data_IF_174478773497
#
_entry.id   IF_174478773497
#
_cell.length_a   1.000
_cell.length_b   1.000
_cell.length_c   1.000
_cell.angle_alpha   90.00
_cell.angle_beta   90.00
_cell.angle_gamma   90.00
#
_symmetry.space_group_name_H-M   'P 1'
#
loop_
_entity.id
_entity.type
_entity.pdbx_description
1 polymer ?
#
# COMPACT_ATOMS: atom_id res chain seq x y z
N UNK A 1 35.82 -20.40 -13.72
CA UNK A 1 34.64 -19.37 -13.02
C UNK A 1 33.30 -19.63 -13.37
N UNK A 2 32.46 -20.21 -12.54
CA UNK A 2 31.00 -20.24 -12.76
C UNK A 2 30.35 -19.31 -12.85
N UNK A 3 29.16 -18.82 -13.89
CA UNK A 3 28.82 -17.91 -14.32
C UNK A 3 27.21 -17.62 -13.05
N UNK A 4 27.71 -16.75 -12.68
CA UNK A 4 26.13 -16.72 -11.64
C UNK A 4 25.19 -16.93 -12.76
N UNK A 5 24.17 -17.55 -12.71
CA UNK A 5 23.08 -17.52 -12.91
C UNK A 5 21.88 -16.97 -12.19
N UNK A 6 21.69 -15.54 -12.93
CA UNK A 6 20.91 -14.48 -12.83
C UNK A 6 19.52 -15.06 -12.66
N UNK A 7 19.25 -15.31 -11.43
CA UNK A 7 17.07 -16.28 -10.75
C UNK A 7 16.51 -14.59 -11.78
N UNK A 8 16.07 -15.05 -13.18
CA UNK A 8 15.31 -14.05 -13.19
C UNK A 8 14.11 -14.74 -13.28
N UNK A 9 13.93 -14.16 -11.86
CA UNK A 9 12.05 -14.82 -11.45
C UNK A 9 11.47 -14.18 -12.32
N UNK A 10 10.53 -14.48 -13.60
CA UNK A 10 9.31 -13.37 -13.89
C UNK A 10 8.98 -12.88 -12.95
N UNK A 11 8.76 -11.62 -12.52
CA UNK A 11 7.87 -11.15 -11.57
C UNK A 11 6.07 -11.53 -12.15
N UNK A 12 5.58 -12.52 -11.51
CA UNK A 12 4.32 -12.85 -11.62
C UNK A 12 3.00 -11.89 -11.41
N UNK A 13 3.34 -10.75 -11.36
CA UNK A 13 2.47 -9.66 -11.03
C UNK A 13 2.23 -8.52 -12.14
N UNK A 14 3.95 -8.79 -13.03
CA UNK A 14 3.53 -7.86 -13.86
C UNK A 14 3.11 -8.75 -15.28
N UNK A 15 1.76 -7.92 -15.64
CA UNK A 15 1.39 -7.86 -17.46
C UNK A 15 2.18 -7.11 -18.28
N UNK A 16 2.62 -7.82 -19.53
CA UNK A 16 3.21 -6.87 -20.62
C UNK A 16 2.44 -7.43 -22.14
N UNK A 17 3.06 -6.00 -22.49
CA UNK A 17 2.72 -5.95 -24.17
C UNK A 17 1.41 -5.00 -23.65
N UNK A 18 0.89 -4.54 -25.08
CA UNK A 18 0.25 -3.70 -25.55
C UNK A 18 -1.42 -4.22 -25.31
N UNK A 19 -1.75 -5.63 -25.94
CA UNK A 19 -2.45 -6.23 -25.98
C UNK A 19 -3.36 -6.89 -24.51
N UNK A 20 -1.99 -7.26 -23.93
CA UNK A 20 -2.44 -8.35 -22.80
C UNK A 20 -2.73 -7.38 -21.86
N UNK A 21 -2.27 -6.07 -21.94
CA UNK A 21 -2.72 -4.55 -20.79
C UNK A 21 -4.20 -4.24 -20.75
N UNK A 22 -4.45 -3.93 -22.29
CA UNK A 22 -6.12 -4.22 -22.56
C UNK A 22 -6.92 -4.89 -22.71
N UNK A 23 -6.43 -6.21 -22.34
CA UNK A 23 -7.56 -7.29 -22.30
C UNK A 23 -7.29 -7.35 -20.49
N UNK A 24 -6.46 -6.84 -19.61
CA UNK A 24 -6.34 -6.82 -18.08
C UNK A 24 -7.41 -6.07 -18.16
N UNK A 25 -7.02 -4.45 -18.60
CA UNK A 25 -8.25 -3.37 -18.36
C UNK A 25 -9.49 -3.88 -18.84
N UNK A 26 -9.91 -4.56 -19.75
CA UNK A 26 -11.39 -4.75 -19.67
C UNK A 26 -11.84 -6.23 -19.19
N UNK A 27 -10.99 -6.82 -18.29
CA UNK A 27 -11.24 -8.04 -17.82
C UNK A 27 -11.85 -7.68 -16.34
N UNK A 28 -11.85 -6.38 -15.75
CA UNK A 28 -11.87 -6.01 -14.66
C UNK A 28 -11.10 -6.31 -13.42
N UNK A 29 -10.15 -6.79 -13.97
CA UNK A 29 -9.34 -7.63 -12.56
C UNK A 29 -8.92 -6.40 -12.05
N UNK A 30 -8.12 -6.56 -10.60
CA UNK A 30 -7.62 -5.36 -9.94
C UNK A 30 -5.96 -5.11 -10.33
N UNK A 31 -5.67 -3.59 -10.89
CA UNK A 31 -4.70 -3.46 -11.29
C UNK A 31 -3.38 -2.07 -10.28
N UNK A 32 -2.93 -2.70 -10.02
CA UNK A 32 -1.82 -1.88 -9.36
C UNK A 32 -1.22 -0.37 -9.72
N UNK A 33 -1.02 -0.47 -11.21
CA UNK A 33 -0.47 0.70 -12.15
C UNK A 33 -0.24 0.06 -13.09
N UNK A 34 -0.20 1.30 -14.06
CA UNK A 34 0.52 0.85 -15.08
C UNK A 34 1.58 1.83 -15.94
N UNK A 35 2.48 0.99 -16.15
CA UNK A 35 3.92 1.53 -16.82
C UNK A 35 3.78 1.57 -17.87
N UNK A 36 4.36 2.91 -18.31
CA UNK A 36 4.16 3.61 -20.12
C UNK A 36 5.36 4.04 -20.03
N UNK A 37 6.30 3.41 -21.48
CA UNK A 37 8.13 4.02 -21.34
C UNK A 37 7.84 5.57 -21.84
N UNK A 38 8.79 6.43 -21.58
CA UNK A 38 8.71 8.17 -21.73
C UNK A 38 8.83 7.69 -23.46
N UNK A 39 8.20 9.00 -24.04
CA UNK A 39 8.18 9.13 -25.33
C UNK A 39 7.07 8.27 -26.31
N UNK A 40 6.26 6.85 -26.03
CA UNK A 40 5.36 6.72 -25.98
C UNK A 40 3.99 7.11 -25.80
N UNK A 41 3.52 7.38 -26.79
CA UNK A 41 2.20 8.00 -26.81
C UNK A 41 1.16 7.66 -28.19
N UNK A 42 1.52 7.00 -29.06
CA UNK A 42 0.95 6.49 -29.98
C UNK A 42 0.39 5.24 -29.92
N UNK A 43 -1.02 5.36 -30.80
CA UNK A 43 -1.77 4.14 -31.53
C UNK A 43 -2.51 3.77 -30.18
N UNK A 44 -2.27 2.86 -29.88
CA UNK A 44 -3.17 1.71 -28.57
C UNK A 44 -2.50 1.89 -27.14
N UNK A 45 -1.41 2.64 -26.98
CA UNK A 45 -0.79 3.46 -25.59
C UNK A 45 -2.27 4.51 -25.40
N UNK A 46 -2.45 5.40 -26.18
CA UNK A 46 -3.28 6.89 -26.11
C UNK A 46 -4.64 5.71 -25.50
N UNK A 47 -5.06 4.76 -26.04
CA UNK A 47 -6.61 4.05 -25.63
C UNK A 47 -6.20 3.51 -24.07
N UNK A 48 -5.23 2.84 -23.88
CA UNK A 48 -4.53 2.43 -22.48
C UNK A 48 -4.34 3.21 -21.91
N UNK A 49 -4.24 4.62 -21.59
CA UNK A 49 -4.22 5.69 -20.88
C UNK A 49 -5.84 5.84 -20.86
N UNK A 50 -6.65 6.22 -21.58
CA UNK A 50 -7.79 6.58 -21.41
C UNK A 50 -8.76 5.73 -20.66
N UNK A 51 -8.28 4.19 -21.03
CA UNK A 51 -9.05 3.31 -19.97
C UNK A 51 -8.21 3.28 -19.01
N UNK A 52 -7.31 3.48 -18.67
CA UNK A 52 -6.62 3.71 -17.08
C UNK A 52 -7.48 5.48 -15.90
N UNK A 53 -7.61 6.23 -17.35
CA UNK A 53 -8.43 7.20 -16.10
C UNK A 53 -9.94 7.18 -15.94
N UNK A 54 -10.71 5.99 -16.98
CA UNK A 54 -12.33 5.92 -16.97
C UNK A 54 -11.81 5.04 -15.51
N UNK A 55 -10.86 4.09 -15.21
CA UNK A 55 -11.29 3.32 -14.28
C UNK A 55 -9.95 3.40 -12.67
N UNK A 56 -9.73 4.93 -12.97
CA UNK A 56 -8.81 5.55 -11.59
C UNK A 56 -7.90 4.72 -11.34
N UNK A 57 -7.13 4.12 -12.77
CA UNK A 57 -5.70 3.53 -12.62
C UNK A 57 -4.75 4.30 -12.52
N UNK A 58 -3.79 3.97 -11.68
CA UNK A 58 -2.46 5.39 -11.72
C UNK A 58 -1.54 4.58 -13.15
N UNK A 59 -1.21 5.82 -14.00
CA UNK A 59 -0.18 5.53 -15.14
C UNK A 59 1.15 6.59 -14.52
N UNK A 60 1.94 5.69 -14.70
CA UNK A 60 3.46 6.10 -13.98
C UNK A 60 4.38 6.20 -15.77
N UNK A 61 5.36 7.02 -15.81
CA UNK A 61 6.11 7.16 -17.24
C UNK A 61 7.32 6.69 -16.61
N UNK A 62 7.76 5.71 -17.06
CA UNK A 62 8.95 5.33 -16.16
C UNK A 62 10.08 5.02 -17.77
N UNK A 63 11.82 4.86 -17.98
CA UNK A 63 12.14 4.83 -18.66
C UNK A 63 12.30 3.92 -19.35
N UNK A 64 12.49 3.45 -20.72
CA UNK A 64 12.55 2.54 -21.55
C UNK A 64 13.35 1.55 -20.93
N UNK A 65 14.59 1.92 -20.47
CA UNK A 65 15.65 0.97 -19.68
C UNK A 65 15.27 0.36 -18.38
N UNK A 66 14.49 1.24 -18.00
CA UNK A 66 13.34 0.61 -16.78
C UNK A 66 12.70 -0.19 -16.76
N UNK A 67 11.67 -0.14 -17.63
CA UNK A 67 10.81 -1.01 -18.12
C UNK A 67 11.26 -2.59 -18.85
N UNK A 68 12.36 -2.15 -19.64
CA UNK A 68 13.23 -3.60 -19.76
C UNK A 68 13.74 -4.49 -18.98
N UNK A 69 14.20 -3.57 -17.87
CA UNK A 69 14.60 -4.52 -16.60
C UNK A 69 13.75 -5.00 -15.81
N UNK A 70 12.71 -4.14 -16.13
CA UNK A 70 11.60 -4.93 -15.10
C UNK A 70 10.77 -6.24 -15.77
N UNK A 71 10.73 -6.03 -17.21
CA UNK A 71 9.99 -7.18 -18.34
C UNK A 71 11.38 -8.65 -18.44
N UNK A 72 12.81 -8.22 -17.84
CA UNK A 72 13.38 -9.56 -18.00
C UNK A 72 13.31 -9.43 -19.62
N UNK A 73 13.47 -8.78 -20.40
CA UNK A 73 13.93 -8.39 -21.87
C UNK A 73 12.48 -8.84 -22.56
N UNK A 74 11.48 -9.65 -22.00
CA UNK A 74 10.16 -9.89 -22.73
C UNK A 74 9.00 -8.47 -23.60
N UNK A 75 8.72 -8.86 -24.05
CA UNK A 75 8.29 -7.84 -25.69
C UNK A 75 7.21 -7.20 -25.05
N UNK A 76 7.29 -5.85 -23.77
CA UNK A 76 6.83 -4.97 -23.21
C UNK A 76 6.22 -3.80 -24.43
N UNK A 77 6.67 -3.90 -25.74
CA UNK A 77 5.83 -2.71 -26.16
C UNK A 77 5.66 -1.21 -26.01
N UNK A 78 6.77 -1.08 -25.08
CA UNK A 78 6.77 0.22 -24.19
C UNK A 78 5.29 0.13 -22.73
N UNK A 79 4.80 -0.87 -23.01
CA UNK A 79 4.03 -0.42 -21.50
C UNK A 79 4.05 -2.29 -20.36
N UNK A 80 3.60 -1.98 -19.34
CA UNK A 80 3.27 -3.13 -18.90
C UNK A 80 2.40 -2.23 -17.66
N UNK A 81 1.91 -3.73 -17.00
CA UNK A 81 0.53 -3.59 -15.54
C UNK A 81 1.09 -4.18 -14.59
N UNK A 82 1.23 -3.70 -13.53
CA UNK A 82 1.48 -4.92 -12.28
C UNK A 82 0.19 -4.69 -11.84
N UNK A 83 -0.03 -5.64 -11.29
CA UNK A 83 -1.42 -6.82 -10.66
C UNK A 83 -1.10 -6.66 -9.46
N UNK A 84 -2.40 -7.04 -8.47
CA UNK A 84 -1.71 -6.87 -7.00
C UNK A 84 -1.59 -8.42 -7.14
N UNK A 85 -1.06 -9.39 -5.46
CA UNK A 85 -0.59 -10.21 -5.10
C UNK A 85 -1.87 -10.83 -4.89
N UNK A 86 -2.40 -9.91 -4.23
CA UNK A 86 -3.38 -9.94 -3.14
C UNK A 86 -4.72 -9.27 -3.57
N UNK A 87 -5.84 -9.98 -3.41
CA UNK A 87 -7.10 -8.51 -3.82
C UNK A 87 -7.12 -8.02 -2.73
N UNK A 88 -7.53 -6.24 -3.12
CA UNK A 88 -7.98 -5.32 -2.09
C UNK A 88 -9.17 -5.63 -1.65
N UNK A 89 -9.97 -5.44 0.08
CA UNK A 89 -10.68 -5.28 0.14
C UNK A 89 -11.30 -3.62 0.28
N UNK A 90 -12.51 -3.34 0.36
CA UNK A 90 -12.52 -2.15 0.59
C UNK A 90 -12.73 -1.49 2.49
N UNK A 91 -13.28 -0.14 2.80
CA UNK A 91 -12.97 0.63 4.29
C UNK A 91 -14.20 -0.52 4.87
N UNK A 92 -14.90 -0.43 4.20
CA UNK A 92 -16.26 -0.79 4.50
C UNK A 92 -16.37 -2.39 4.81
N UNK A 93 -15.67 -3.23 4.53
CA UNK A 93 -15.34 -5.03 4.42
C UNK A 93 -13.90 -4.63 5.82
N UNK A 94 -13.59 -4.21 6.14
CA UNK A 94 -12.76 -3.88 7.29
C UNK A 94 -13.91 -3.93 8.34
N UNK A 95 -14.89 -2.44 8.12
CA UNK A 95 -15.73 -2.18 9.64
C UNK A 95 -16.69 -3.68 10.04
N UNK A 96 -17.26 -3.90 8.76
CA UNK A 96 -17.82 -4.77 9.01
C UNK A 96 -17.09 -6.14 9.19
N UNK A 97 -15.89 -6.67 8.93
CA UNK A 97 -15.54 -7.60 9.48
C UNK A 97 -15.01 -7.56 11.24
N UNK A 98 -14.60 -6.33 11.87
CA UNK A 98 -14.71 -5.70 13.12
C UNK A 98 -16.43 -6.29 13.73
N UNK A 99 -17.11 -5.58 13.19
CA UNK A 99 -18.60 -5.71 13.76
C UNK A 99 -19.13 -7.32 13.72
N UNK A 100 -18.42 -8.08 12.92
CA UNK A 100 -18.59 -9.42 13.01
C UNK A 100 -17.98 -10.11 14.22
N UNK A 101 -16.82 -9.71 14.40
CA UNK A 101 -16.69 -10.06 15.58
C UNK A 101 -16.70 -9.49 16.98
N UNK A 102 -17.58 -8.67 17.04
CA UNK A 102 -18.73 -7.62 18.02
C UNK A 102 -17.46 -6.99 18.66
N UNK A 103 -16.15 -6.80 17.91
CA UNK A 103 -15.10 -5.80 18.73
C UNK A 103 -15.27 -4.45 17.88
N UNK A 104 -14.62 -3.70 18.86
CA UNK A 104 -13.99 -1.99 18.31
C UNK A 104 -13.06 -2.12 17.09
N UNK A 105 -13.51 -1.23 16.09
CA UNK A 105 -12.69 -1.59 15.30
C UNK A 105 -11.30 -0.75 15.13
N UNK A 106 -10.13 -1.60 14.94
CA UNK A 106 -8.74 -1.29 15.24
C UNK A 106 -7.98 -1.29 13.65
N UNK A 107 -7.52 -0.16 13.04
CA UNK A 107 -7.37 -0.16 12.16
C UNK A 107 -5.64 0.34 11.81
N UNK A 108 -4.90 0.02 11.26
CA UNK A 108 -3.97 0.93 10.44
C UNK A 108 -3.77 1.28 9.50
N UNK A 109 -3.33 3.22 9.62
CA UNK A 109 -3.86 3.79 7.85
C UNK A 109 -2.17 3.96 7.79
N UNK A 110 -1.49 3.62 6.52
CA UNK A 110 -0.69 3.62 6.30
C UNK A 110 -0.55 4.96 5.15
N UNK A 111 0.76 6.04 5.37
CA UNK A 111 0.78 7.23 4.79
C UNK A 111 2.28 7.43 4.35
N UNK A 112 2.05 7.21 2.68
CA UNK A 112 3.47 7.76 2.09
C UNK A 112 4.92 6.22 2.36
N UNK A 113 4.29 5.04 2.54
CA UNK A 113 4.93 3.98 2.67
C UNK A 113 5.29 2.92 1.13
N UNK A 114 6.75 3.36 1.13
CA UNK A 114 7.36 3.39 -0.28
C UNK A 114 8.04 1.82 -0.80
N UNK A 115 8.08 1.51 0.20
CA UNK A 115 9.24 0.03 1.10
C UNK A 115 8.27 -0.74 1.14
N UNK A 116 8.83 -1.86 0.37
CA UNK A 116 7.96 -3.22 -0.04
C UNK A 116 8.25 -4.09 1.36
N UNK A 117 9.14 -3.86 1.95
CA UNK A 117 9.63 -4.47 3.65
C UNK A 117 8.81 -3.95 4.27
N UNK A 118 8.87 -2.57 4.88
CA UNK A 118 8.28 -2.04 5.85
C UNK A 118 6.20 -2.06 5.64
N UNK A 119 5.97 -2.04 4.36
CA UNK A 119 4.70 -2.85 4.70
C UNK A 119 4.69 -4.11 5.00
N UNK A 120 5.24 -4.83 4.23
CA UNK A 120 4.72 -6.43 5.13
C UNK A 120 5.31 -6.51 6.50
N UNK A 121 6.37 -5.94 6.56
CA UNK A 121 6.47 -6.00 8.42
C UNK A 121 4.92 -5.26 8.95
N UNK A 122 4.64 -3.78 8.88
CA UNK A 122 3.56 -3.55 9.09
C UNK A 122 2.40 -4.31 9.05
N UNK A 123 1.88 -4.87 7.95
CA UNK A 123 1.09 -6.04 7.80
C UNK A 123 0.89 -7.02 8.72
N UNK A 124 2.36 -7.79 8.93
CA UNK A 124 2.73 -8.65 10.18
C UNK A 124 2.48 -8.59 11.13
N UNK A 125 2.82 -7.35 11.61
CA UNK A 125 2.49 -7.02 13.01
C UNK A 125 1.05 -6.28 13.34
N UNK A 126 0.34 -5.89 12.60
CA UNK A 126 -1.14 -5.41 12.17
C UNK A 126 -1.63 -6.88 12.68
N UNK A 127 -1.80 -7.86 12.20
CA UNK A 127 -2.21 -9.21 12.24
C UNK A 127 -1.85 -9.58 14.00
N UNK A 128 -0.67 -9.74 14.09
CA UNK A 128 -0.52 -10.02 15.33
C UNK A 128 -0.96 -9.26 16.20
N UNK A 129 -0.90 -7.83 16.24
CA UNK A 129 -2.17 -7.24 17.58
C UNK A 129 -3.19 -7.57 17.28
N UNK A 130 -3.77 -7.88 16.19
CA UNK A 130 -5.64 -8.17 16.02
C UNK A 130 -5.89 -7.02 15.42
N UNK A 131 -5.37 -6.50 14.27
CA UNK A 131 -5.97 -5.30 14.02
C UNK A 131 -6.73 -5.55 12.25
N UNK A 132 -7.71 -5.21 12.56
CA UNK A 132 -9.10 -5.80 12.26
C UNK A 132 -8.89 -5.48 10.49
N UNK A 133 -7.85 -4.49 10.20
CA UNK A 133 -7.59 -4.14 8.39
C UNK A 133 -6.35 -2.86 8.94
N UNK A 134 -6.11 -2.82 6.94
CA UNK A 134 -4.95 -1.56 6.87
C UNK A 134 -5.20 -0.64 5.45
N UNK A 135 -5.44 0.21 5.96
CA UNK A 135 -5.65 1.38 4.68
C UNK A 135 -4.42 1.98 4.53
N UNK A 136 -4.25 1.92 2.95
CA UNK A 136 -2.75 2.62 2.00
C UNK A 136 -3.20 3.15 0.72
N UNK A 137 -2.92 4.36 0.57
CA UNK A 137 -3.31 5.04 -0.49
C UNK A 137 -3.20 4.86 -1.71
N UNK A 138 -3.44 5.12 -2.50
CA UNK A 138 -3.30 4.48 -4.17
C UNK A 138 -2.18 5.28 -4.97
N UNK A 139 -1.21 6.45 -4.25
CA UNK A 139 -0.55 6.89 -4.93
C UNK A 139 0.96 7.25 -3.46
N UNK A 140 1.94 7.39 -3.82
CA UNK A 140 2.92 7.52 -2.82
C UNK A 140 3.29 6.13 -1.63
N UNK A 141 2.75 5.15 -2.32
CA UNK A 141 3.01 3.97 -1.52
C UNK A 141 2.75 2.87 -2.37
N UNK A 142 3.39 1.58 -1.85
CA UNK A 142 4.09 0.22 -2.20
C UNK A 142 2.58 -0.17 -2.05
N UNK A 143 2.10 -1.07 -3.48
CA UNK A 143 1.05 -2.21 -3.73
C UNK A 143 1.20 -3.65 -2.97
N UNK A 144 0.26 -4.16 -2.88
CA UNK A 144 0.54 -5.53 -2.23
C UNK A 144 1.22 -6.45 -3.71
N UNK A 145 2.64 -6.58 -3.56
CA UNK A 145 3.60 -7.24 -4.48
C UNK A 145 3.89 -8.23 -3.72
N UNK A 146 4.63 -9.35 -4.91
CA UNK A 146 4.80 -10.22 -3.89
C UNK A 146 6.02 -10.53 -3.11
N UNK A 147 6.48 -9.24 -2.90
CA UNK A 147 7.87 -8.96 -1.68
C UNK A 147 7.20 -8.85 -0.47
N UNK A 148 5.66 -7.95 -0.52
CA UNK A 148 5.34 -7.30 0.43
C UNK A 148 4.39 -8.57 1.03
N UNK A 149 3.84 -9.57 0.41
CA UNK A 149 3.00 -10.74 0.15
C UNK A 149 4.29 -11.65 1.23
N UNK A 150 5.58 -11.75 0.24
CA UNK A 150 6.74 -12.44 1.32
C UNK A 150 6.98 -12.06 2.60
N UNK A 151 7.23 -10.78 2.31
CA UNK A 151 7.67 -10.23 4.06
C UNK A 151 6.59 -10.40 4.85
N UNK A 152 5.66 -10.11 4.48
CA UNK A 152 3.80 -10.33 5.47
C UNK A 152 4.44 -11.61 6.38
N UNK A 153 4.78 -13.12 5.87
CA UNK A 153 4.85 -14.51 6.67
C UNK A 153 3.87 -14.81 6.18
N UNK A 154 2.88 -14.65 5.58
CA UNK A 154 1.59 -14.71 5.48
C UNK A 154 0.50 -14.34 6.02
N UNK A 155 0.29 -13.06 7.14
CA UNK A 155 -0.34 -12.52 7.50
C UNK A 155 -1.57 -11.62 6.69
N UNK A 156 -1.49 -11.45 5.35
CA UNK A 156 -1.74 -11.13 4.10
C UNK A 156 -2.78 -11.53 3.94
N UNK A 157 -2.58 -13.22 4.59
CA UNK A 157 -3.75 -13.76 3.87
C UNK A 157 -5.28 -13.93 5.68
N UNK A 158 -4.89 -12.76 6.48
CA UNK A 158 -5.92 -12.79 7.18
C UNK A 158 -6.02 -11.11 7.73
N UNK A 159 -5.42 -10.85 7.11
CA UNK A 159 -5.26 -8.56 7.48
C UNK A 159 -6.33 -8.62 6.35
N UNK A 160 -7.67 -7.73 6.31
CA UNK A 160 -7.80 -6.96 5.22
C UNK A 160 -7.13 -5.54 4.76
N UNK A 161 -6.81 -5.59 3.56
CA UNK A 161 -6.02 -4.47 3.24
C UNK A 161 -7.00 -3.36 2.11
N UNK A 162 -7.38 -2.21 2.35
CA UNK A 162 -8.02 -1.63 1.48
C UNK A 162 -6.96 -0.48 1.26
N UNK A 163 -7.20 0.08 -0.40
CA UNK A 163 -6.61 0.68 -1.30
C UNK A 163 -7.67 1.98 -1.50
N UNK A 164 -7.22 3.62 -1.14
CA UNK A 164 -7.99 4.21 -0.94
C UNK A 164 -7.62 5.40 -1.94
N UNK A 165 -8.29 6.28 -2.80
CA UNK A 165 -7.67 7.44 -3.54
C UNK A 165 -7.05 8.66 -2.42
N UNK A 166 -8.09 8.99 -1.62
CA UNK A 166 -7.80 10.17 -0.45
C UNK A 166 -7.93 9.65 0.67
N UNK A 167 -6.60 9.13 1.51
CA UNK A 167 -6.81 9.59 3.30
C UNK A 167 -7.65 10.43 3.78
N UNK A 168 -7.35 11.76 3.72
CA UNK A 168 -8.31 12.61 4.34
C UNK A 168 -9.75 12.19 4.72
N UNK A 169 -10.13 11.98 3.35
CA UNK A 169 -11.94 11.94 3.15
C UNK A 169 -12.25 10.36 4.44
N UNK A 170 -11.15 9.57 3.96
CA UNK A 170 -11.02 8.06 4.65
C UNK A 170 -11.28 8.76 6.03
N UNK A 171 -10.43 9.36 6.12
CA UNK A 171 -9.94 9.42 7.64
C UNK A 171 -11.48 10.48 8.29
N UNK A 172 -11.55 11.51 7.39
CA UNK A 172 -13.16 11.96 8.21
C UNK A 172 -14.48 11.08 8.24
N UNK A 173 -14.71 9.58 7.18
CA UNK A 173 -15.75 9.42 7.16
C UNK A 173 -15.55 7.68 8.42
N UNK A 174 -14.19 7.98 9.20
CA UNK A 174 -13.53 6.91 10.22
C UNK A 174 -14.48 7.62 11.69
N UNK A 175 -14.06 9.03 11.03
CA UNK A 175 -14.64 9.98 12.32
C UNK A 175 -16.25 9.67 12.61
N UNK A 176 -16.62 9.70 11.29
CA UNK A 176 -18.43 9.75 11.34
C UNK A 176 -18.89 8.33 12.11
N UNK A 177 -18.15 7.53 11.79
CA UNK A 177 -18.33 5.89 12.53
C UNK A 177 -18.07 5.94 13.47
N UNK A 178 -17.52 6.97 14.36
CA UNK A 178 -16.56 6.91 15.99
C UNK A 178 -15.51 6.08 15.69
N UNK A 179 -14.63 6.08 14.87
CA UNK A 179 -13.22 5.56 14.98
C UNK A 179 -12.71 6.82 15.07
N UNK A 180 -11.74 6.68 16.56
CA UNK A 180 -10.61 8.15 16.98
C UNK A 180 -9.23 8.05 15.87
N UNK A 181 -9.26 8.48 15.64
CA UNK A 181 -7.42 8.28 14.23
C UNK A 181 -6.68 9.45 15.07
N UNK A 182 -5.93 8.20 15.83
CA UNK A 182 -4.36 8.55 16.00
C UNK A 182 -3.54 8.79 15.09
N UNK A 183 -2.39 9.44 15.11
CA UNK A 183 -0.95 9.45 14.58
C UNK A 183 0.27 9.33 15.12
N UNK A 184 0.99 8.25 14.88
CA UNK A 184 2.51 8.58 14.83
C UNK A 184 3.32 9.00 14.89
N UNK A 185 3.92 10.22 15.80
CA UNK A 185 4.78 11.23 15.73
C UNK A 185 5.69 11.55 16.41
N UNK A 186 6.90 12.03 16.49
CA UNK A 186 7.81 12.32 17.48
C UNK A 186 7.52 13.43 18.52
N UNK A 187 6.61 14.34 18.09
CA UNK A 187 6.24 15.05 19.22
C UNK A 187 4.82 14.92 19.84
N UNK A 188 4.70 13.67 19.65
CA UNK A 188 3.01 13.21 20.32
C UNK A 188 3.41 12.91 21.83
N UNK A 189 2.13 12.78 22.70
CA UNK A 189 2.10 12.31 24.00
C UNK A 189 2.57 11.03 23.90
N UNK A 190 2.64 10.34 25.03
CA UNK A 190 2.94 8.65 25.31
C UNK A 190 1.65 7.93 24.72
N UNK A 191 2.12 7.23 24.05
CA UNK A 191 0.71 6.26 24.13
C UNK A 191 -0.11 5.99 25.20
N UNK A 192 0.94 5.37 25.85
CA UNK A 192 0.36 4.91 27.25
C UNK A 192 -0.79 6.05 28.34
N UNK A 193 -0.91 6.79 27.80
CA UNK A 193 -1.74 7.78 28.38
C UNK A 193 -3.08 8.28 27.89
N UNK A 194 -3.21 7.52 25.96
CA UNK A 194 -4.25 7.84 25.65
C UNK A 194 -5.26 6.64 25.92
N UNK A 195 -6.27 6.69 25.15
CA UNK A 195 -7.87 5.84 25.85
C UNK A 195 -7.63 4.98 24.30
N UNK A 196 -7.26 3.83 24.28
CA UNK A 196 -7.75 3.33 23.55
C UNK A 196 -8.97 1.66 23.17
N UNK A 197 -9.87 2.42 23.99
CA UNK A 197 -11.19 1.80 24.31
C UNK A 197 -12.26 1.68 23.56
N UNK A 198 -12.05 2.74 22.54
CA UNK A 198 -12.99 2.69 21.58
C UNK A 198 -12.62 2.75 20.03
N UNK A 199 -13.35 2.40 19.37
CA UNK A 199 -12.85 2.13 17.97
C UNK A 199 -11.67 3.29 17.42
N UNK A 200 -10.44 2.38 16.96
CA UNK A 200 -9.25 3.20 16.84
C UNK A 200 -8.34 2.85 15.51
N UNK A 201 -7.72 4.06 14.83
CA UNK A 201 -7.05 3.90 13.73
C UNK A 201 -5.81 4.62 14.01
N UNK A 202 -4.80 4.22 13.99
CA UNK A 202 -3.40 4.87 14.13
C UNK A 202 -2.72 4.85 13.13
N UNK A 203 -2.21 5.97 12.61
CA UNK A 203 -1.52 6.55 11.37
C UNK A 203 0.03 6.55 11.26
N UNK A 204 0.63 5.78 10.76
CA UNK A 204 1.82 5.44 10.50
C UNK A 204 2.41 5.77 9.11
N UNK A 205 3.81 6.81 8.98
CA UNK A 205 4.24 7.48 8.15
C UNK A 205 5.01 7.10 7.43
N UNK A 206 5.94 7.30 6.75
CA UNK A 206 7.14 7.49 6.03
C UNK A 206 8.33 7.73 6.99
N UNK A 207 9.24 6.65 7.13
CA UNK A 207 10.58 6.60 8.05
C UNK A 207 11.44 8.05 7.69
N UNK A 208 11.58 8.51 6.90
CA UNK A 208 11.84 10.03 6.80
C UNK A 208 11.20 10.89 7.01
N UNK A 209 10.34 11.67 6.51
CA UNK A 209 9.31 12.53 6.06
C UNK A 209 8.30 12.48 7.32
N UNK A 210 7.70 11.29 7.82
CA UNK A 210 6.56 10.59 8.98
C UNK A 210 5.44 10.92 7.48
N UNK A 211 4.49 11.32 9.00
CA UNK A 211 3.35 11.46 8.19
C UNK A 211 2.80 12.93 7.43
N UNK A 212 2.62 13.38 6.54
CA UNK A 212 1.65 14.45 5.92
C UNK A 212 1.14 15.00 6.91
N UNK A 213 1.15 16.49 6.55
CA UNK A 213 0.93 17.53 7.26
C UNK A 213 -0.87 17.79 7.33
N UNK A 214 -1.18 17.84 6.41
CA UNK A 214 -2.63 17.33 6.45
C UNK A 214 -3.05 16.00 6.81
N UNK A 215 -2.53 15.18 6.83
CA UNK A 215 -3.14 14.26 7.61
C UNK A 215 -3.23 14.36 9.21
N UNK A 216 -2.12 14.64 9.56
CA UNK A 216 -1.67 14.84 10.65
C UNK A 216 -2.59 16.02 11.85
N UNK A 217 -3.43 17.40 10.76
CA UNK A 217 -4.58 17.74 11.23
C UNK A 217 -5.26 17.21 11.19
N UNK A 218 -5.70 16.64 10.68
CA UNK A 218 -7.17 15.24 10.63
C UNK A 218 -7.22 14.31 12.09
N UNK A 219 -5.92 14.07 12.43
CA UNK A 219 -6.06 13.44 13.47
C UNK A 219 -6.30 13.92 14.79
N UNK A 220 -7.01 12.82 15.90
CA UNK A 220 -7.22 13.40 16.96
C UNK A 220 -6.15 13.91 17.72
N UNK A 221 -5.29 13.16 17.39
CA UNK A 221 -4.22 13.05 18.60
C UNK A 221 -2.98 12.60 17.97
N UNK A 222 -1.52 13.63 18.10
CA UNK A 222 -0.46 12.76 18.10
C UNK A 222 0.19 12.01 19.18
N UNK A 223 0.46 10.55 18.42
CA UNK A 223 1.22 9.73 19.74
C UNK A 223 2.48 9.71 19.67
N UNK A 224 3.48 9.49 20.79
CA UNK A 224 4.79 9.22 20.59
C UNK A 224 4.88 7.70 21.07
N UNK A 225 5.63 7.28 20.03
CA UNK A 225 5.90 5.88 19.60
C UNK A 225 7.40 5.52 20.31
N UNK A 226 8.02 5.30 21.37
CA UNK A 226 9.33 5.71 21.77
C UNK A 226 9.45 3.97 21.54
N UNK A 227 10.61 4.02 20.31
CA UNK A 227 11.31 2.70 20.47
C UNK A 227 12.25 2.45 21.90
N UNK A 228 12.23 1.54 22.53
CA UNK A 228 12.83 1.37 23.59
C UNK A 228 14.86 1.58 23.23
N UNK A 229 15.13 2.69 23.78
CA UNK A 229 16.39 3.08 23.24
C UNK A 229 17.30 1.90 23.98
N UNK A 230 17.85 0.88 23.38
CA UNK A 230 18.76 0.08 23.61
C UNK A 230 19.91 1.13 24.09
N UNK A 231 20.01 1.11 25.85
CA UNK A 231 21.46 1.59 26.42
C UNK A 231 22.00 0.56 26.00
N UNK A 232 23.37 0.45 24.95
CA UNK A 232 24.34 -0.10 25.65
C UNK A 232 25.03 0.50 26.20
N UNK A 233 24.75 -0.29 27.72
CA UNK A 233 25.72 0.18 28.80
C UNK A 233 26.71 -1.07 28.40
N UNK A 234 27.96 -0.47 27.84
CA UNK A 234 29.40 -0.69 27.55
C UNK A 234 30.01 -0.65 29.03
N UNK A 235 29.82 -1.54 29.98
CA UNK A 235 30.97 -1.66 31.17
C UNK A 235 32.39 -2.64 30.74
#
# INVERSE_FOLDING_TARGET
MPKEEKDYRTNDNLIIGRNAVIELLKSGREVENVLVAKGEREGSINRIIAMCRENKIVVKTVDRKKLDFMCAGGNHQGVAANVPAHSYSSVDDILEYAKSKGEAPFIIICDEIEDSHNLGAIIRTAEACGAHGIIIPKRRNVGLNFIVAKTSCGALEYVKVARVGNLVSVIEELKKQNVWVYCADMDGQPWCKTDFSSGCALVVGNEGSGVGRLIKEKCLSLIHISEPTRRVVIS
#
